data_IF_981080147634
#
_entry.id   IF_981080147634
#
_cell.length_a   1.000
_cell.length_b   1.000
_cell.length_c   1.000
_cell.angle_alpha   90.00
_cell.angle_beta   90.00
_cell.angle_gamma   90.00
#
_symmetry.space_group_name_H-M   'P 1'
#
loop_
_entity.id
_entity.type
_entity.pdbx_description
1 polymer ?
#
# COMPACT_ATOMS: atom_id res chain seq x y z
N UNK A 1 21.57 -19.84 23.94
CA UNK A 1 20.24 -20.37 23.39
C UNK A 1 21.22 -21.39 22.98
N UNK A 2 20.08 -22.51 22.76
CA UNK A 2 21.04 -24.08 22.46
C UNK A 2 20.57 -24.05 21.01
N UNK A 3 22.25 -24.39 20.34
CA UNK A 3 21.81 -24.22 18.65
C UNK A 3 20.87 -25.20 18.28
N UNK A 4 20.70 -26.62 18.57
CA UNK A 4 19.83 -27.13 18.15
C UNK A 4 18.02 -27.88 18.31
N UNK A 5 18.26 -26.28 19.22
CA UNK A 5 16.79 -26.49 19.20
C UNK A 5 15.83 -25.42 18.00
N UNK A 6 16.63 -24.28 17.92
CA UNK A 6 16.86 -23.35 17.11
C UNK A 6 16.35 -23.91 15.43
N UNK A 7 16.96 -25.21 15.35
CA UNK A 7 16.98 -25.66 14.01
C UNK A 7 16.37 -26.64 13.73
N UNK A 8 14.99 -26.99 15.00
CA UNK A 8 14.65 -28.10 15.17
C UNK A 8 12.99 -27.05 14.94
N UNK A 9 13.15 -26.15 15.74
CA UNK A 9 11.63 -25.68 15.54
C UNK A 9 11.81 -24.42 14.10
N UNK A 10 12.72 -24.43 13.03
CA UNK A 10 12.81 -23.49 12.18
C UNK A 10 12.02 -24.96 10.92
N UNK A 11 12.64 -25.88 11.15
CA UNK A 11 12.40 -27.14 10.06
C UNK A 11 10.57 -27.02 10.40
N UNK A 12 10.14 -27.41 11.68
CA UNK A 12 8.76 -27.28 11.70
C UNK A 12 7.59 -26.31 10.88
N UNK A 13 8.35 -24.86 11.22
CA UNK A 13 7.71 -23.68 10.91
C UNK A 13 7.47 -24.09 9.40
N UNK A 14 8.69 -24.10 8.40
CA UNK A 14 8.81 -24.35 7.10
C UNK A 14 7.96 -25.63 6.63
N UNK A 15 7.79 -26.48 6.73
CA UNK A 15 6.83 -27.65 7.30
C UNK A 15 5.50 -27.25 7.19
N UNK A 16 5.08 -26.50 8.31
CA UNK A 16 3.71 -25.67 8.20
C UNK A 16 3.42 -24.97 7.67
N UNK A 17 4.25 -24.49 6.78
CA UNK A 17 4.70 -23.30 5.63
C UNK A 17 4.13 -24.06 4.38
N UNK A 18 4.93 -25.00 4.03
CA UNK A 18 4.61 -25.72 3.10
C UNK A 18 3.38 -26.23 2.33
N UNK A 19 2.88 -27.66 3.87
CA UNK A 19 1.48 -27.91 4.03
C UNK A 19 0.06 -26.91 3.58
N UNK A 20 0.50 -25.39 4.14
CA UNK A 20 -0.45 -24.43 4.01
C UNK A 20 -0.84 -24.20 2.77
N UNK A 21 0.77 -23.99 2.41
CA UNK A 21 0.35 -23.21 0.50
C UNK A 21 -0.03 -24.80 -0.15
N UNK A 22 0.41 -25.44 -0.05
CA UNK A 22 -0.74 -26.75 -0.31
C UNK A 22 -1.46 -27.25 -0.30
N UNK A 23 -2.24 -26.55 0.67
CA UNK A 23 -3.26 -26.84 1.19
C UNK A 23 -4.09 -25.68 0.48
N UNK A 24 -3.93 -24.20 0.64
CA UNK A 24 -4.83 -23.18 -0.03
C UNK A 24 -4.62 -23.44 -1.63
N UNK A 25 -3.60 -23.85 -2.02
CA UNK A 25 -3.27 -24.42 -3.38
C UNK A 25 -4.50 -24.99 -3.87
N UNK A 26 -5.18 -25.91 -3.20
CA UNK A 26 -6.12 -27.35 -3.40
C UNK A 26 -7.22 -26.98 -3.11
N UNK A 27 -7.51 -26.04 -2.17
CA UNK A 27 -8.47 -25.26 -2.27
C UNK A 27 -9.15 -24.32 -3.45
N UNK A 28 -7.68 -23.46 -3.47
CA UNK A 28 -8.20 -22.61 -5.51
C UNK A 28 -8.61 -23.28 -6.14
N UNK A 29 -7.75 -24.53 -6.73
CA UNK A 29 -8.36 -25.67 -7.44
C UNK A 29 -9.32 -26.12 -7.31
N UNK A 30 -9.26 -26.72 -6.08
CA UNK A 30 -11.21 -26.77 -5.81
C UNK A 30 -12.05 -25.79 -6.28
N UNK A 31 -12.22 -24.66 -5.76
CA UNK A 31 -12.75 -23.49 -6.02
C UNK A 31 -13.08 -22.99 -7.58
N UNK A 32 -11.57 -23.14 -8.02
CA UNK A 32 -11.54 -22.83 -9.93
C UNK A 32 -12.08 -23.53 -10.94
N UNK A 33 -12.02 -24.55 -10.01
CA UNK A 33 -12.74 -26.06 -11.38
C UNK A 33 -13.93 -26.86 -10.82
N UNK A 34 -14.39 -26.47 -9.91
CA UNK A 34 -15.31 -27.37 -9.28
C UNK A 34 -16.55 -26.00 -8.96
N UNK A 35 -16.39 -25.15 -8.54
CA UNK A 35 -16.97 -24.29 -7.72
C UNK A 35 -17.49 -22.55 -8.81
N UNK A 36 -16.45 -22.14 -9.55
CA UNK A 36 -16.73 -20.67 -10.10
C UNK A 36 -17.19 -21.27 -11.81
N UNK A 37 -16.96 -22.42 -12.40
CA UNK A 37 -17.49 -22.79 -13.71
C UNK A 37 -19.24 -22.88 -13.78
N UNK A 38 -19.97 -23.33 -13.11
CA UNK A 38 -21.73 -23.19 -12.31
C UNK A 38 -21.98 -21.86 -11.79
N UNK A 39 -20.97 -21.15 -11.16
CA UNK A 39 -21.44 -19.39 -10.94
C UNK A 39 -21.32 -18.85 -12.46
N UNK A 40 -20.29 -18.90 -13.16
CA UNK A 40 -20.46 -18.15 -14.41
C UNK A 40 -21.17 -18.28 -15.22
N UNK A 41 -21.72 -20.18 -15.41
CA UNK A 41 -22.98 -20.36 -15.83
C UNK A 41 -24.06 -20.03 -15.48
N UNK A 42 -24.28 -19.47 -14.11
CA UNK A 42 -25.67 -19.13 -13.01
C UNK A 42 -26.04 -17.30 -13.55
N UNK A 43 -24.77 -16.66 -13.96
CA UNK A 43 -24.00 -15.39 -14.48
C UNK A 43 -24.69 -15.14 -15.24
N UNK A 44 -24.67 -16.00 -16.46
CA UNK A 44 -24.52 -15.89 -17.86
C UNK A 44 -26.24 -15.66 -18.06
N UNK A 45 -26.90 -17.23 -17.32
CA UNK A 45 -28.11 -16.94 -17.64
C UNK A 45 -29.35 -16.04 -16.94
N UNK A 46 -28.37 -15.24 -16.38
CA UNK A 46 -29.42 -13.80 -15.20
C UNK A 46 -29.38 -14.91 -14.09
N UNK A 47 -29.19 -16.37 -13.57
CA UNK A 47 -29.80 -16.35 -12.31
C UNK A 47 -29.30 -16.53 -11.22
N UNK A 48 -27.53 -15.41 -11.20
CA UNK A 48 -27.10 -15.19 -10.08
C UNK A 48 -27.34 -13.94 -9.23
N UNK A 49 -27.07 -13.43 -8.64
CA UNK A 49 -27.19 -11.98 -7.43
C UNK A 49 -27.00 -11.10 -8.46
N UNK A 50 -28.10 -10.30 -8.64
CA UNK A 50 -27.99 -9.16 -9.36
C UNK A 50 -26.83 -8.80 -9.72
N UNK A 51 -25.97 -7.86 -8.88
CA UNK A 51 -24.74 -7.65 -8.71
C UNK A 51 -23.69 -8.01 -9.76
N UNK A 52 -24.01 -9.83 -10.14
CA UNK A 52 -23.06 -10.49 -10.35
C UNK A 52 -23.47 -10.74 -11.84
N UNK A 53 -24.53 -10.70 -12.32
CA UNK A 53 -25.40 -10.42 -13.26
C UNK A 53 -24.85 -9.23 -14.48
N UNK A 54 -24.76 -7.92 -13.68
CA UNK A 54 -24.54 -6.90 -14.17
C UNK A 54 -22.70 -6.85 -14.83
N UNK A 55 -22.09 -8.13 -13.99
CA UNK A 55 -20.46 -8.28 -14.12
C UNK A 55 -20.60 -8.61 -15.78
N UNK A 56 -21.60 -9.22 -16.46
CA UNK A 56 -21.65 -9.77 -17.82
C UNK A 56 -22.41 -8.98 -18.84
N UNK A 57 -22.12 -7.60 -19.18
CA UNK A 57 -22.87 -6.74 -19.79
C UNK A 57 -22.83 -7.20 -21.49
N UNK A 58 -21.76 -7.75 -21.86
CA UNK A 58 -21.53 -8.14 -23.13
C UNK A 58 -22.23 -10.23 -23.75
N UNK A 59 -23.06 -10.33 -22.31
CA UNK A 59 -23.36 -11.88 -22.66
C UNK A 59 -24.49 -12.06 -24.47
N UNK A 60 -24.78 -10.86 -24.69
CA UNK A 60 -25.70 -11.33 -26.24
C UNK A 60 -24.68 -11.18 -27.27
N UNK A 61 -23.28 -10.96 -27.30
CA UNK A 61 -22.54 -11.01 -28.22
C UNK A 61 -21.35 -12.38 -28.42
N UNK A 62 -21.40 -13.00 -27.08
CA UNK A 62 -20.63 -13.87 -26.37
C UNK A 62 -20.77 -14.84 -25.65
N UNK A 63 -20.38 -16.10 -26.38
CA UNK A 63 -21.09 -17.64 -26.00
C UNK A 63 -20.58 -18.04 -24.31
N UNK A 64 -21.18 -18.71 -23.98
CA UNK A 64 -20.65 -19.08 -22.43
C UNK A 64 -19.55 -19.66 -22.43
N UNK A 65 -19.43 -20.70 -23.73
CA UNK A 65 -18.17 -21.22 -23.32
C UNK A 65 -16.58 -20.31 -23.58
N UNK A 66 -16.75 -19.40 -24.21
CA UNK A 66 -15.79 -17.76 -24.25
C UNK A 66 -15.62 -17.90 -22.66
N UNK A 67 -16.56 -17.06 -21.70
CA UNK A 67 -16.14 -16.72 -20.75
C UNK A 67 -15.85 -18.42 -19.91
N UNK A 68 -16.04 -19.40 -19.55
CA UNK A 68 -15.47 -20.64 -19.27
C UNK A 68 -13.81 -20.83 -19.85
N UNK A 69 -13.48 -20.69 -21.05
CA UNK A 69 -12.65 -20.58 -21.25
C UNK A 69 -11.43 -19.55 -20.36
N UNK A 70 -11.70 -18.18 -20.84
CA UNK A 70 -11.08 -16.68 -20.32
C UNK A 70 -10.85 -16.68 -18.65
N UNK A 71 -11.94 -17.61 -17.90
CA UNK A 71 -11.99 -18.13 -16.53
C UNK A 71 -10.73 -19.38 -16.89
N UNK A 72 -10.96 -20.04 -17.35
CA UNK A 72 -9.93 -21.09 -17.08
C UNK A 72 -8.12 -20.55 -17.07
N UNK A 73 -8.23 -19.97 -18.11
CA UNK A 73 -6.36 -18.94 -18.85
C UNK A 73 -6.55 -18.30 -17.50
N UNK A 74 -7.08 -17.63 -16.79
CA UNK A 74 -7.32 -16.81 -15.70
C UNK A 74 -6.99 -17.27 -14.43
N UNK A 75 -8.05 -18.41 -14.12
CA UNK A 75 -7.52 -19.30 -13.36
C UNK A 75 -5.83 -20.31 -13.18
N UNK A 76 -5.66 -20.57 -14.30
CA UNK A 76 -3.71 -21.11 -14.88
C UNK A 76 -3.15 -20.35 -14.14
N UNK A 77 -3.00 -18.62 -14.98
CA UNK A 77 -2.07 -17.53 -14.38
C UNK A 77 -2.14 -17.20 -13.07
N UNK A 78 -3.72 -17.03 -12.59
CA UNK A 78 -3.57 -16.78 -11.05
C UNK A 78 -2.72 -18.54 -10.10
N UNK A 79 -2.78 -19.21 -10.63
CA UNK A 79 -2.63 -20.55 -9.80
C UNK A 79 -0.90 -20.75 -10.11
N UNK A 80 -0.28 -20.29 -11.35
CA UNK A 80 1.28 -20.02 -11.29
C UNK A 80 1.53 -18.94 -10.77
N UNK A 81 0.82 -17.64 -10.87
CA UNK A 81 1.56 -17.07 -10.45
C UNK A 81 1.65 -17.05 -8.32
N UNK A 82 0.27 -17.37 -7.79
CA UNK A 82 0.38 -18.07 -6.61
C UNK A 82 1.68 -19.15 -6.12
N UNK A 83 1.67 -19.49 -7.24
CA UNK A 83 2.77 -20.34 -6.81
C UNK A 83 4.13 -19.76 -6.80
N UNK A 84 4.63 -19.06 -7.55
CA UNK A 84 5.69 -18.19 -7.90
C UNK A 84 6.00 -17.30 -6.80
N UNK A 85 4.79 -16.82 -6.22
CA UNK A 85 4.91 -15.84 -5.22
C UNK A 85 4.89 -16.52 -3.74
N UNK A 86 4.32 -17.93 -3.53
CA UNK A 86 4.15 -18.82 -2.38
C UNK A 86 5.59 -19.15 -2.01
N UNK A 87 6.15 -19.42 -3.31
CA UNK A 87 7.97 -20.40 -3.34
C UNK A 87 8.81 -18.85 -3.10
N UNK A 88 8.67 -17.61 -3.21
CA UNK A 88 9.49 -16.98 -3.49
C UNK A 88 9.40 -16.06 -1.79
N UNK A 89 7.77 -16.03 -1.04
CA UNK A 89 7.23 -15.80 0.14
C UNK A 89 8.17 -16.75 1.32
N UNK A 90 8.51 -18.18 0.45
CA UNK A 90 8.76 -18.87 1.56
C UNK A 90 10.43 -18.71 1.74
N UNK A 91 10.46 -18.30 0.26
CA UNK A 91 12.51 -18.42 0.77
C UNK A 91 12.95 -17.11 1.23
N UNK A 92 12.15 -15.94 0.92
CA UNK A 92 12.17 -14.88 1.70
C UNK A 92 12.24 -14.91 3.49
N UNK A 93 11.02 -16.03 4.19
CA UNK A 93 10.59 -16.14 5.05
C UNK A 93 11.81 -16.87 5.95
N UNK A 94 12.26 -17.94 5.04
CA UNK A 94 13.52 -18.58 5.58
C UNK A 94 14.63 -18.09 5.63
N UNK A 95 14.70 -16.52 5.16
CA UNK A 95 16.39 -15.94 4.68
C UNK A 95 15.80 -14.80 5.84
N UNK A 96 14.92 -14.41 6.20
CA UNK A 96 14.45 -13.08 7.06
C UNK A 96 14.00 -13.53 8.10
N UNK A 97 13.79 -14.96 8.69
CA UNK A 97 13.70 -15.73 9.94
C UNK A 97 15.23 -16.22 10.72
N UNK A 98 16.37 -16.06 9.62
CA UNK A 98 17.78 -16.07 10.30
C UNK A 98 17.94 -15.09 10.92
N UNK A 99 18.52 -15.90 12.26
CA UNK A 99 19.31 -14.76 13.52
C UNK A 99 20.22 -14.50 12.57
N UNK A 100 21.39 -14.17 11.91
CA UNK A 100 21.91 -13.83 11.13
C UNK A 100 21.59 -12.64 10.17
N UNK A 101 20.24 -12.82 9.67
CA UNK A 101 19.61 -11.82 8.89
C UNK A 101 19.61 -10.81 10.05
N UNK A 102 18.72 -11.25 10.78
CA UNK A 102 18.24 -10.16 12.20
C UNK A 102 19.16 -9.44 12.66
N UNK A 103 20.40 -9.93 13.03
CA UNK A 103 21.66 -9.28 13.48
C UNK A 103 22.14 -8.30 12.79
N UNK A 104 22.59 -8.51 11.39
CA UNK A 104 23.18 -8.13 10.43
C UNK A 104 22.35 -6.70 9.37
N UNK A 105 20.84 -7.17 9.26
CA UNK A 105 20.07 -6.11 8.34
C UNK A 105 19.06 -5.64 9.00
N UNK A 106 18.19 -5.61 10.46
CA UNK A 106 17.48 -5.74 10.73
C UNK A 106 17.31 -5.07 12.27
N UNK A 107 18.50 -5.38 13.26
CA UNK A 107 19.09 -5.06 14.54
C UNK A 107 17.78 -4.56 14.91
N UNK A 108 18.32 -4.40 16.73
CA UNK A 108 17.08 -4.01 17.73
C UNK A 108 16.82 -2.50 17.68
N UNK A 109 15.45 -2.11 17.83
CA UNK A 109 15.24 -1.13 18.23
C UNK A 109 14.04 -0.51 19.44
N UNK A 110 13.98 0.76 19.68
CA UNK A 110 13.86 1.16 21.12
C UNK A 110 11.99 1.47 20.71
N UNK A 111 11.58 1.08 21.73
CA UNK A 111 9.50 1.43 21.89
C UNK A 111 9.40 3.07 20.96
N UNK A 112 10.56 3.86 21.10
CA UNK A 112 10.60 5.30 20.94
C UNK A 112 10.53 5.69 19.46
N UNK A 113 11.66 4.74 19.01
CA UNK A 113 11.73 5.29 17.68
C UNK A 113 10.13 4.70 16.45
N UNK A 114 9.64 3.52 17.25
CA UNK A 114 8.12 3.13 16.11
C UNK A 114 7.03 4.30 16.81
N UNK A 115 7.28 4.98 18.51
CA UNK A 115 6.82 6.16 18.53
C UNK A 115 6.74 7.50 17.84
N UNK A 116 8.04 7.35 17.45
CA UNK A 116 8.61 8.56 16.47
C UNK A 116 7.84 8.45 14.63
N UNK A 117 8.35 7.34 14.32
CA UNK A 117 7.51 6.71 12.91
C UNK A 117 6.56 7.32 12.80
N UNK A 118 5.46 6.42 14.02
CA UNK A 118 4.00 7.15 14.23
C UNK A 118 3.23 8.40 13.80
N UNK A 119 4.45 9.33 14.80
CA UNK A 119 4.28 10.62 15.12
C UNK A 119 4.64 11.50 13.39
N UNK A 120 5.51 10.62 12.32
CA UNK A 120 5.78 11.58 11.76
C UNK A 120 4.51 11.16 10.05
N UNK A 121 4.47 10.02 10.59
CA UNK A 121 3.30 8.95 9.35
C UNK A 121 2.39 9.72 9.54
N UNK A 122 1.81 9.64 11.09
CA UNK A 122 0.45 10.41 11.07
C UNK A 122 0.46 11.99 10.84
N UNK A 123 1.41 12.47 11.12
CA UNK A 123 1.78 14.03 10.92
C UNK A 123 1.62 14.55 9.05
N UNK A 124 2.29 13.57 8.69
CA UNK A 124 2.48 13.42 6.69
C UNK A 124 1.04 13.52 6.45
N UNK A 125 0.11 12.65 6.75
CA UNK A 125 -1.14 12.27 6.16
C UNK A 125 -2.13 13.42 6.66
N UNK A 126 -1.88 13.64 7.66
CA UNK A 126 -2.55 14.80 8.50
C UNK A 126 -2.53 16.34 7.41
N UNK A 127 -1.17 16.32 7.78
CA UNK A 127 -1.16 17.81 6.75
C UNK A 127 -1.31 17.50 5.42
N UNK A 128 -1.04 16.41 4.60
CA UNK A 128 -1.98 15.66 3.29
C UNK A 128 -3.44 16.38 3.25
N UNK A 129 -4.27 15.77 4.56
CA UNK A 129 -5.70 15.93 4.60
C UNK A 129 -5.73 17.03 4.82
N UNK A 130 -5.36 17.67 5.25
CA UNK A 130 -5.60 19.31 5.57
C UNK A 130 -5.87 20.21 4.24
N UNK A 131 -4.73 19.75 3.40
CA UNK A 131 -4.47 20.54 2.28
C UNK A 131 -5.53 20.08 1.23
N UNK A 132 -6.16 19.49 0.88
CA UNK A 132 -7.27 18.50 0.16
C UNK A 132 -8.20 19.30 0.71
N UNK A 133 -9.59 19.55 -0.54
CA UNK A 133 -10.50 20.11 -0.14
C UNK A 133 -11.94 18.47 -1.06
N UNK A 134 -12.06 17.65 -0.32
CA UNK A 134 -12.13 16.17 -0.40
C UNK A 134 -14.04 17.06 -0.69
N UNK A 135 -14.59 17.63 0.12
CA UNK A 135 -15.68 18.03 0.19
C UNK A 135 -16.54 18.53 -1.62
N UNK A 136 -15.33 19.39 -2.33
CA UNK A 136 -15.72 19.66 -3.45
C UNK A 136 -15.88 19.08 -4.32
N UNK A 137 -15.30 17.43 -4.39
CA UNK A 137 -15.61 16.25 -5.33
C UNK A 137 -16.98 16.10 -5.68
N UNK A 138 -18.16 16.39 -4.25
CA UNK A 138 -19.28 16.26 -4.58
C UNK A 138 -19.86 17.57 -5.94
N UNK A 139 -19.55 18.25 -6.19
CA UNK A 139 -19.92 19.20 -7.47
C UNK A 139 -18.87 18.53 -8.82
N UNK A 140 -18.18 17.35 -8.55
CA UNK A 140 -17.72 16.93 -9.99
C UNK A 140 -19.55 16.32 -10.33
N UNK A 141 -19.40 15.62 -11.95
CA UNK A 141 -20.39 14.86 -12.19
C UNK A 141 -19.60 13.74 -12.00
N UNK A 142 -20.94 12.55 -11.72
CA UNK A 142 -20.18 11.13 -11.57
C UNK A 142 -19.81 10.48 -12.77
N UNK A 143 -19.82 11.01 -14.04
CA UNK A 143 -19.45 10.33 -15.34
C UNK A 143 -18.21 10.56 -15.84
N UNK A 144 -17.38 11.73 -14.96
CA UNK A 144 -15.64 11.72 -14.86
C UNK A 144 -15.55 11.18 -13.88
N UNK A 145 -15.72 10.25 -13.27
CA UNK A 145 -15.39 9.32 -12.40
C UNK A 145 -14.42 7.97 -13.10
N UNK A 146 -13.28 7.79 -12.65
CA UNK A 146 -12.66 6.69 -13.32
C UNK A 146 -12.14 5.44 -12.33
N UNK A 147 -13.50 5.02 -11.45
CA UNK A 147 -12.72 3.73 -10.36
C UNK A 147 -12.28 3.27 -10.70
N UNK A 148 -11.07 2.19 -9.91
CA UNK A 148 -10.14 1.33 -10.34
C UNK A 148 -9.89 0.46 -8.49
N UNK A 149 -10.06 -0.65 -9.00
CA UNK A 149 -9.92 -1.33 -8.07
C UNK A 149 -10.63 -1.87 -6.88
N UNK A 150 -10.20 -1.66 -5.50
CA UNK A 150 -10.93 -1.26 -4.87
C UNK A 150 -12.25 -0.45 -4.52
N UNK A 151 -12.00 0.70 -5.28
CA UNK A 151 -12.90 1.79 -5.60
C UNK A 151 -14.05 1.63 -6.71
N UNK A 152 -13.78 1.12 -7.53
CA UNK A 152 -14.56 -0.03 -8.38
C UNK A 152 -15.46 -0.80 -7.08
N UNK A 153 -15.20 -1.44 -6.72
CA UNK A 153 -15.75 -2.62 -5.72
C UNK A 153 -16.56 -1.48 -4.68
N UNK A 154 -16.20 -1.10 -4.18
CA UNK A 154 -17.06 -0.20 -3.10
C UNK A 154 -18.46 0.32 -4.00
N UNK A 155 -18.26 1.61 -4.99
CA UNK A 155 -19.16 1.66 -6.18
C UNK A 155 -20.35 0.59 -6.38
N UNK A 156 -19.86 -0.42 -7.02
CA UNK A 156 -20.57 -1.81 -7.16
C UNK A 156 -21.44 -2.69 -5.76
N UNK A 157 -20.94 -2.09 -4.74
CA UNK A 157 -21.63 -2.60 -3.66
C UNK A 157 -23.15 -1.74 -3.27
N UNK A 158 -23.85 -2.32 -2.91
CA UNK A 158 -25.59 -2.00 -2.64
C UNK A 158 -25.43 -1.11 -1.06
N UNK A 159 -24.31 -0.85 -0.44
CA UNK A 159 -24.42 -0.15 0.61
C UNK A 159 -24.51 1.52 0.85
N UNK A 160 -24.12 2.24 -0.20
CA UNK A 160 -25.01 3.70 -1.08
C UNK A 160 -23.37 4.56 -1.32
N UNK A 161 -22.36 4.12 -1.06
CA UNK A 161 -21.06 4.27 -1.18
C UNK A 161 -21.50 6.22 -2.04
N UNK A 162 -21.75 5.21 -3.07
CA UNK A 162 -21.86 6.36 -4.33
C UNK A 162 -22.82 7.81 -3.46
N UNK A 163 -23.59 7.85 -2.59
CA UNK A 163 -24.49 8.85 -2.19
C UNK A 163 -23.39 8.95 -1.07
N UNK A 164 -22.16 8.67 -0.51
CA UNK A 164 -21.67 9.30 0.22
C UNK A 164 -20.59 10.79 -0.97
N UNK A 165 -20.26 9.35 -2.01
CA UNK A 165 -19.18 10.82 -2.43
C UNK A 165 -20.33 11.72 -3.45
N UNK A 166 -21.32 11.51 -3.54
CA UNK A 166 -22.24 12.58 -3.71
C UNK A 166 -22.78 13.31 -2.98
N UNK A 167 -22.50 13.74 -1.51
CA UNK A 167 -22.45 14.40 -0.68
C UNK A 167 -21.65 14.91 0.01
N UNK A 168 -21.62 16.32 -0.63
CA UNK A 168 -20.49 17.57 0.34
C UNK A 168 -20.74 16.83 1.98
N UNK A 169 -21.61 17.28 2.53
CA UNK A 169 -21.39 17.32 3.95
C UNK A 169 -20.87 15.48 4.17
N UNK A 170 -21.50 14.74 3.45
CA UNK A 170 -20.98 13.25 3.66
C UNK A 170 -19.60 12.96 3.92
N UNK A 171 -18.87 13.42 2.25
CA UNK A 171 -17.55 13.87 2.04
C UNK A 171 -16.23 14.88 3.34
N UNK A 172 -17.26 15.87 3.61
CA UNK A 172 -16.66 16.83 4.62
C UNK A 172 -16.57 15.66 6.06
N UNK A 173 -17.66 15.09 6.57
CA UNK A 173 -17.98 14.63 8.04
C UNK A 173 -16.36 13.50 7.37
N UNK A 174 -16.59 12.42 6.29
CA UNK A 174 -15.27 11.74 5.82
C UNK A 174 -14.13 12.34 6.16
N UNK A 175 -13.57 13.62 5.76
CA UNK A 175 -12.72 14.21 5.78
C UNK A 175 -12.36 14.60 7.43
N UNK A 176 -12.72 15.07 8.17
CA UNK A 176 -13.17 15.51 9.60
C UNK A 176 -12.96 14.34 10.58
N UNK A 177 -13.48 13.20 10.20
CA UNK A 177 -13.26 12.05 10.91
C UNK A 177 -11.83 11.53 10.44
N UNK A 178 -11.41 11.88 9.18
CA UNK A 178 -9.99 10.73 9.09
C UNK A 178 -8.63 12.34 9.78
N UNK A 179 -9.06 13.72 9.10
CA UNK A 179 -8.00 14.28 10.63
C UNK A 179 -8.26 14.06 11.73
N UNK A 180 -9.11 13.99 12.52
CA UNK A 180 -9.21 13.16 13.61
C UNK A 180 -8.67 12.35 14.29
N UNK A 181 -8.83 11.14 13.27
CA UNK A 181 -8.27 9.47 13.63
C UNK A 181 -6.39 9.86 13.39
N UNK A 182 -6.07 10.89 12.47
CA UNK A 182 -4.69 10.68 12.45
C UNK A 182 -3.97 12.06 13.27
N UNK A 183 -4.71 12.83 13.78
CA UNK A 183 -4.12 13.54 15.22
C UNK A 183 -4.49 12.87 16.18
N UNK A 184 -5.00 12.24 16.25
CA UNK A 184 -4.92 11.13 17.53
C UNK A 184 -4.43 9.91 17.66
N UNK A 185 -4.13 10.07 16.06
CA UNK A 185 -3.06 8.91 15.67
C UNK A 185 -1.46 8.90 15.60
N UNK A 186 -1.74 10.72 15.70
CA UNK A 186 -0.42 11.33 16.13
C UNK A 186 -0.07 11.32 17.53
N UNK A 187 -0.65 11.92 18.39
CA UNK A 187 -0.39 12.23 19.75
C UNK A 187 -0.21 10.36 20.65
N UNK A 188 -1.29 9.30 19.63
CA UNK A 188 -0.86 7.81 20.02
C UNK A 188 -1.85 8.10 21.27
N UNK A 189 -3.06 8.58 21.12
CA UNK A 189 -4.51 8.14 21.89
C UNK A 189 -5.34 7.63 21.11
N UNK A 190 -5.35 5.83 22.16
CA UNK A 190 -6.54 4.44 21.48
C UNK A 190 -5.81 3.99 20.01
N UNK A 191 -4.38 4.43 20.19
CA UNK A 191 -3.61 3.63 19.26
C UNK A 191 -3.69 2.63 18.25
N UNK A 192 -4.49 1.15 19.06
CA UNK A 192 -5.06 0.08 19.11
C UNK A 192 -6.32 -0.13 17.64
N UNK A 193 -7.08 1.25 17.99
CA UNK A 193 -8.36 1.34 16.74
C UNK A 193 -8.02 2.36 16.22
N UNK A 194 -7.27 3.60 16.92
CA UNK A 194 -6.97 4.50 15.69
C UNK A 194 -6.24 4.60 14.96
N UNK A 195 -5.07 3.68 14.49
CA UNK A 195 -4.23 4.24 13.61
C UNK A 195 -4.85 2.95 12.50
N UNK A 196 -5.60 1.52 12.61
CA UNK A 196 -6.34 0.93 11.38
C UNK A 196 -7.22 1.98 10.89
N UNK A 197 -8.07 2.64 11.59
CA UNK A 197 -9.04 3.13 11.34
C UNK A 197 -8.80 4.39 10.65
N UNK A 198 -7.59 4.66 10.84
CA UNK A 198 -7.38 6.38 10.25
C UNK A 198 -6.19 5.46 8.60
N UNK A 199 -5.92 4.76 8.92
CA UNK A 199 -5.48 4.19 7.80
C UNK A 199 -6.54 3.68 6.60
N UNK A 200 -7.49 3.01 6.84
CA UNK A 200 -8.81 2.83 6.11
C UNK A 200 -9.90 3.87 5.71
N UNK A 201 -9.73 4.89 6.40
CA UNK A 201 -10.43 6.40 6.21
C UNK A 201 -9.40 7.18 5.27
N UNK A 202 -8.27 7.14 5.67
CA UNK A 202 -7.23 7.79 4.72
C UNK A 202 -7.45 7.27 3.13
N UNK A 203 -7.49 5.82 3.31
CA UNK A 203 -7.35 4.88 1.97
C UNK A 203 -8.65 5.25 1.29
N UNK A 204 -9.91 5.82 1.75
CA UNK A 204 -11.44 5.99 1.13
C UNK A 204 -10.99 7.09 0.69
N UNK A 205 -10.50 8.16 1.22
CA UNK A 205 -10.04 9.24 1.23
C UNK A 205 -9.15 9.79 0.07
N UNK A 206 -8.30 9.16 -0.02
CA UNK A 206 -7.35 9.24 -1.04
C UNK A 206 -7.86 8.36 -2.40
N UNK A 207 -8.59 7.82 -2.37
CA UNK A 207 -9.24 7.02 -3.26
C UNK A 207 -10.52 7.81 -4.18
N UNK A 208 -10.94 8.23 -3.54
CA UNK A 208 -12.49 9.51 -3.80
C UNK A 208 -11.51 10.51 -4.67
N UNK A 209 -10.31 11.06 -3.94
CA UNK A 209 -9.41 11.82 -4.92
C UNK A 209 -9.09 11.51 -6.18
N UNK A 210 -8.73 10.37 -6.04
CA UNK A 210 -8.22 9.84 -7.56
C UNK A 210 -8.81 9.06 -8.08
N UNK A 211 -10.15 9.08 -7.93
CA UNK A 211 -11.16 9.14 -8.75
C UNK A 211 -11.62 9.98 -9.76
N UNK A 212 -11.25 11.17 -9.05
CA UNK A 212 -11.69 12.25 -9.89
C UNK A 212 -10.44 13.23 -10.51
N UNK A 213 -9.21 12.52 -10.35
CA UNK A 213 -8.07 13.38 -10.45
C UNK A 213 -7.10 12.17 -11.22
N UNK A 214 -5.85 12.44 -11.14
CA UNK A 214 -5.00 11.77 -11.82
C UNK A 214 -4.47 10.90 -10.93
N UNK A 215 -4.04 9.56 -11.13
CA UNK A 215 -2.96 8.95 -10.68
C UNK A 215 -1.98 8.48 -10.17
N UNK A 216 -1.49 9.72 -9.12
CA UNK A 216 -0.95 10.50 -8.36
C UNK A 216 -0.56 9.76 -7.50
N UNK A 217 1.15 8.95 -7.23
CA UNK A 217 1.84 8.12 -6.25
C UNK A 217 2.26 9.40 -4.97
N UNK A 218 1.79 10.30 -4.71
CA UNK A 218 1.72 11.06 -3.47
C UNK A 218 1.00 10.47 -2.43
N UNK A 219 1.28 10.09 -1.27
CA UNK A 219 0.40 9.95 0.11
C UNK A 219 0.36 8.32 0.18
N UNK A 220 0.80 7.26 -0.92
CA UNK A 220 1.19 5.80 -0.85
C UNK A 220 2.04 5.39 -0.03
N UNK A 221 2.91 6.05 0.18
CA UNK A 221 3.87 5.51 0.69
C UNK A 221 3.89 5.82 2.10
N UNK A 222 3.14 6.79 2.84
CA UNK A 222 2.67 7.18 4.38
C UNK A 222 1.76 6.20 4.61
N UNK A 223 0.82 6.03 3.61
CA UNK A 223 -0.31 5.20 3.79
C UNK A 223 0.41 3.45 4.10
N UNK A 224 0.79 3.11 3.05
CA UNK A 224 1.58 1.95 3.43
C UNK A 224 2.31 1.61 4.92
N UNK A 225 3.37 2.55 4.94
CA UNK A 225 3.62 2.67 6.56
C UNK A 225 2.46 3.19 7.55
N UNK A 226 1.48 3.43 7.57
CA UNK A 226 0.33 3.91 8.55
C UNK A 226 -0.58 2.25 8.65
N UNK A 227 -0.90 1.54 7.56
CA UNK A 227 -0.97 0.10 7.53
C UNK A 227 0.00 -0.70 8.39
N UNK A 228 1.30 -1.09 7.89
CA UNK A 228 2.21 -1.48 8.83
C UNK A 228 2.30 -1.26 10.03
N UNK A 229 2.30 0.31 10.03
CA UNK A 229 2.47 0.31 11.75
C UNK A 229 0.62 -0.04 12.75
N UNK A 230 -0.24 -0.17 11.91
CA UNK A 230 -1.29 -0.74 12.57
C UNK A 230 -1.70 -2.14 13.43
N UNK A 231 -0.38 -2.83 13.20
CA UNK A 231 0.21 -4.03 13.23
C UNK A 231 1.23 -4.19 14.18
N UNK A 232 1.62 -3.20 14.72
CA UNK A 232 2.97 -2.78 15.18
C UNK A 232 2.81 -2.76 16.52
N UNK A 233 3.74 -2.80 17.87
CA UNK A 233 3.49 -1.79 18.81
C UNK A 233 4.18 -0.87 18.76
N UNK A 234 3.54 0.28 17.89
CA UNK A 234 3.84 1.65 18.21
C UNK A 234 3.20 2.37 19.18
N UNK A 235 2.80 2.10 19.91
CA UNK A 235 1.60 2.67 20.96
C UNK A 235 2.92 2.34 22.55
N UNK A 236 4.07 1.60 22.34
CA UNK A 236 4.73 1.60 23.57
C UNK A 236 5.94 2.49 23.82
N UNK A 237 5.79 3.63 22.55
CA UNK A 237 6.63 4.55 22.57
C UNK A 237 6.28 5.67 22.74
N UNK A 238 6.29 7.20 22.22
CA UNK A 238 6.06 8.37 22.74
C UNK A 238 4.79 8.03 22.56
N UNK A 239 3.53 8.26 23.56
CA UNK A 239 2.12 8.05 22.83
C UNK A 239 1.41 8.24 25.02
N UNK A 240 0.32 8.76 23.94
CA UNK A 240 -0.71 9.09 25.65
C UNK A 240 -1.00 7.99 25.99
N UNK A 241 -1.21 6.66 25.25
CA UNK A 241 -1.86 5.33 25.86
C UNK A 241 -0.65 5.06 26.58
N UNK A 242 0.52 4.88 26.24
CA UNK A 242 1.58 4.42 27.40
C UNK A 242 1.50 5.57 28.48
N UNK A 243 1.43 7.12 28.44
CA UNK A 243 1.58 7.67 30.04
C UNK A 243 0.48 7.37 30.41
N UNK A 244 -1.31 7.31 30.52
CA UNK A 244 -2.33 6.45 31.42
C UNK A 244 -1.86 5.47 31.62
N UNK A 245 -1.04 4.47 30.82
CA UNK A 245 -0.77 2.80 31.48
C UNK A 245 0.59 2.93 32.63
N UNK A 246 1.36 4.19 32.50
CA UNK A 246 2.19 4.44 33.62
C UNK A 246 1.44 5.14 34.53
N UNK A 247 0.97 5.93 34.24
CA UNK A 247 -0.20 6.62 35.54
C UNK A 247 -0.76 5.93 36.67
N UNK A 248 -1.33 5.03 35.53
CA UNK A 248 -2.32 3.93 36.62
C UNK A 248 -1.55 2.59 37.21
N UNK A 249 -0.33 2.68 36.99
CA UNK A 249 0.81 1.82 37.26
C UNK A 249 0.79 0.25 36.98
N UNK A 250 0.02 0.27 35.68
CA UNK A 250 0.44 -1.02 34.83
C UNK A 250 1.59 -1.22 34.17
N UNK A 251 2.28 -2.45 33.73
CA UNK A 251 3.52 -2.72 33.45
C UNK A 251 3.33 -2.02 31.66
N UNK A 252 4.37 -1.46 31.59
CA UNK A 252 4.55 -0.96 30.11
C UNK A 252 6.38 -0.75 29.90
N UNK A 253 6.33 -1.37 28.77
CA UNK A 253 7.83 -2.07 27.86
C UNK A 253 8.66 -0.33 28.83
N UNK A 254 10.19 -1.01 28.90
CA UNK A 254 10.77 0.32 29.37
C UNK A 254 11.52 0.76 27.89
N UNK A 255 10.95 2.29 27.84
CA UNK A 255 11.47 2.88 26.69
C UNK A 255 12.55 3.07 26.55
N UNK A 256 13.47 3.09 27.13
CA UNK A 256 15.30 2.50 26.78
C UNK A 256 15.47 1.19 26.12
N UNK A 257 15.00 0.28 26.53
CA UNK A 257 15.53 -1.39 25.90
C UNK A 257 14.60 -1.23 24.67
N UNK A 258 15.70 -1.46 23.88
CA UNK A 258 16.25 -2.49 22.81
C UNK A 258 15.31 -3.28 22.58
N UNK A 259 14.35 -3.96 21.54
CA UNK A 259 14.16 -5.55 21.55
C UNK A 259 13.62 -6.10 19.85
N UNK A 260 13.39 -7.22 19.70
CA UNK A 260 13.69 -7.89 18.46
C UNK A 260 12.06 -7.48 17.49
N UNK A 261 10.92 -6.94 18.56
CA UNK A 261 9.78 -6.67 17.97
C UNK A 261 9.94 -5.37 17.08
N UNK A 262 10.57 -4.35 17.94
CA UNK A 262 10.44 -3.02 17.20
C UNK A 262 11.19 -2.89 16.41
N UNK A 263 12.60 -3.54 16.23
CA UNK A 263 13.30 -3.85 15.05
C UNK A 263 12.64 -4.18 13.76
N UNK A 264 12.12 -5.46 14.12
CA UNK A 264 11.35 -5.85 12.42
C UNK A 264 10.11 -5.23 12.07
N UNK A 265 9.77 -4.09 12.87
CA UNK A 265 8.02 -3.10 12.96
C UNK A 265 9.04 -2.19 12.41
N UNK A 266 10.63 -1.70 12.32
CA UNK A 266 10.68 -0.71 12.26
C UNK A 266 11.44 -0.96 10.72
N UNK A 267 12.27 -2.17 10.56
CA UNK A 267 12.89 -3.00 9.15
C UNK A 267 11.41 -2.53 8.21
N UNK A 268 10.17 -3.79 8.60
CA UNK A 268 8.99 -3.70 7.73
C UNK A 268 8.85 -1.80 6.80
N UNK A 269 8.81 -1.00 8.00
CA UNK A 269 8.38 0.46 7.63
C UNK A 269 9.70 0.54 6.36
N UNK A 270 11.13 0.47 6.51
CA UNK A 270 11.98 0.48 5.61
C UNK A 270 12.23 -0.21 4.56
N UNK A 271 11.32 -1.73 4.57
CA UNK A 271 11.36 -2.18 3.21
C UNK A 271 9.88 -1.54 2.35
N UNK A 272 8.83 -1.07 3.03
CA UNK A 272 8.04 -0.51 2.06
C UNK A 272 8.93 0.64 1.19
N UNK A 273 9.16 1.73 2.04
CA UNK A 273 10.30 2.80 1.81
C UNK A 273 10.77 2.48 0.71
N UNK A 274 11.72 1.41 1.16
CA UNK A 274 12.98 0.88 0.16
C UNK A 274 12.89 -0.06 -1.37
N UNK A 275 11.73 -0.45 -1.32
CA UNK A 275 10.64 -0.98 -2.29
C UNK A 275 10.28 -0.04 -3.33
N UNK A 276 9.48 0.90 -2.88
CA UNK A 276 8.80 2.23 -2.85
C UNK A 276 9.80 2.88 -3.95
N UNK A 277 11.05 3.70 -3.69
CA UNK A 277 12.01 3.92 -4.43
C UNK A 277 12.64 3.15 -5.45
N UNK A 278 13.01 1.92 -5.10
CA UNK A 278 13.40 1.22 -6.21
C UNK A 278 12.83 0.54 -7.33
N UNK A 279 11.38 0.40 -6.90
CA UNK A 279 10.40 0.02 -8.17
C UNK A 279 9.92 1.45 -9.02
N UNK A 280 10.07 2.80 -8.41
CA UNK A 280 10.07 3.69 -8.61
C UNK A 280 11.28 4.48 -9.75
N UNK A 281 12.67 3.91 -9.66
CA UNK A 281 13.75 3.91 -10.48
C UNK A 281 13.59 2.86 -11.52
N UNK A 282 13.04 1.86 -11.33
CA UNK A 282 13.25 0.51 -12.49
C UNK A 282 11.69 1.33 -13.22
N UNK A 283 10.65 1.99 -12.84
CA UNK A 283 9.52 2.27 -13.86
C UNK A 283 10.65 3.82 -14.77
N UNK A 284 11.17 4.37 -14.73
CA UNK A 284 11.67 5.54 -15.37
C UNK A 284 12.44 4.68 -16.52
N UNK A 285 13.37 3.62 -15.89
CA UNK A 285 14.27 2.71 -16.72
C UNK A 285 13.06 2.35 -17.71
N UNK A 286 12.48 1.92 -17.21
CA UNK A 286 11.05 0.96 -18.22
C UNK A 286 10.89 1.72 -19.41
N UNK A 287 10.21 2.72 -19.42
CA UNK A 287 9.32 3.67 -19.86
C UNK A 287 10.38 4.77 -20.47
N UNK A 288 11.37 5.13 -19.97
CA UNK A 288 12.48 6.33 -20.29
C UNK A 288 13.39 5.73 -20.79
N UNK A 289 14.00 4.18 -20.66
CA UNK A 289 15.20 3.69 -21.25
C UNK A 289 16.26 4.39 -20.10
N UNK A 290 17.41 3.61 -20.72
CA UNK A 290 18.82 4.36 -20.45
C UNK A 290 19.06 5.98 -20.65
N UNK A 291 18.39 6.49 -21.47
CA UNK A 291 18.64 8.06 -21.43
C UNK A 291 17.18 8.76 -20.51
N UNK A 292 16.56 8.12 -19.71
CA UNK A 292 15.84 8.86 -18.88
C UNK A 292 16.63 10.13 -18.60
N UNK A 293 17.84 10.21 -18.11
CA UNK A 293 18.48 11.18 -17.53
C UNK A 293 18.65 12.39 -18.78
N UNK A 294 18.20 11.97 -19.74
CA UNK A 294 19.31 13.31 -20.73
C UNK A 294 17.78 14.31 -20.43
N UNK A 295 18.69 15.78 -20.68
CA UNK A 295 18.28 16.85 -20.33
C UNK A 295 16.95 17.56 -21.12
N UNK A 296 17.01 17.00 -22.52
CA UNK A 296 15.71 17.26 -23.40
C UNK A 296 14.68 16.59 -22.84
N UNK A 297 14.87 14.89 -22.47
CA UNK A 297 13.81 14.30 -21.77
C UNK A 297 13.20 14.96 -20.51
N UNK A 298 14.32 15.41 -19.67
CA UNK A 298 13.72 15.80 -18.27
C UNK A 298 13.21 17.01 -18.36
N UNK A 299 13.52 17.82 -19.31
CA UNK A 299 12.35 19.75 -19.66
C UNK A 299 11.26 19.16 -20.05
N UNK A 300 10.65 17.97 -20.93
CA UNK A 300 9.96 17.90 -21.49
C UNK A 300 9.05 17.49 -20.67
N UNK A 301 9.55 16.52 -19.43
CA UNK A 301 8.55 16.11 -18.56
C UNK A 301 8.11 17.35 -17.46
N UNK A 302 9.29 18.24 -17.49
CA UNK A 302 8.82 19.30 -16.75
C UNK A 302 7.92 20.04 -17.06
N UNK A 303 7.80 20.31 -18.58
CA UNK A 303 7.09 21.13 -19.16
C UNK A 303 5.50 20.29 -18.78
N UNK A 304 5.57 19.27 -19.72
CA UNK A 304 4.33 18.27 -18.79
C UNK A 304 3.81 18.48 -17.79
N UNK A 305 4.65 18.10 -16.80
CA UNK A 305 4.79 18.32 -15.58
C UNK A 305 3.16 19.67 -15.05
N UNK A 306 4.18 20.39 -15.68
CA UNK A 306 3.38 22.29 -15.48
C UNK A 306 2.55 22.30 -16.30
N UNK A 307 1.96 21.27 -17.30
CA UNK A 307 0.64 21.63 -17.76
C UNK A 307 -0.42 20.59 -17.25
N UNK A 308 -0.26 20.15 -16.27
CA UNK A 308 -0.51 18.68 -15.96
C UNK A 308 -0.72 19.44 -14.28
N UNK A 309 -2.14 20.39 -14.17
CA UNK A 309 -2.29 20.89 -12.98
C UNK A 309 -2.21 20.18 -11.84
N UNK A 310 -1.09 19.70 -10.74
CA UNK A 310 -0.93 19.33 -9.77
C UNK A 310 -0.69 20.42 -8.80
N UNK A 311 -0.96 19.95 -7.08
CA UNK A 311 -1.78 20.60 -6.09
C UNK A 311 -0.37 22.13 -5.63
N UNK A 312 0.76 21.64 -6.39
CA UNK A 312 1.94 22.59 -6.05
C UNK A 312 2.21 23.32 -7.41
N UNK A 313 2.55 24.48 -7.28
CA UNK A 313 2.39 25.57 -8.23
C UNK A 313 4.52 25.51 -8.64
N UNK A 314 4.73 24.67 -9.30
CA UNK A 314 5.78 24.16 -9.62
C UNK A 314 6.44 25.05 -10.65
N UNK A 315 6.16 26.91 -10.79
CA UNK A 315 6.39 27.64 -11.52
C UNK A 315 8.35 27.28 -11.38
N UNK A 316 9.17 27.06 -10.17
CA UNK A 316 10.37 26.46 -9.67
C UNK A 316 10.85 25.34 -11.12
N UNK A 317 10.06 24.67 -11.65
CA UNK A 317 10.69 23.46 -12.85
C UNK A 317 10.62 24.24 -13.70
N UNK A 318 9.79 25.43 -14.07
CA UNK A 318 9.74 26.32 -15.39
C UNK A 318 11.30 26.69 -15.13
N UNK A 319 11.46 27.64 -14.37
CA UNK A 319 12.56 28.04 -13.38
C UNK A 319 13.86 27.52 -13.56
N UNK A 320 14.36 25.79 -13.46
CA UNK A 320 14.73 24.68 -13.44
C UNK A 320 15.08 24.96 -15.00
N UNK A 321 14.36 25.23 -16.01
CA UNK A 321 14.49 24.54 -17.70
C UNK A 321 16.01 25.40 -18.25
N UNK A 322 15.64 26.36 -17.77
CA UNK A 322 17.48 27.22 -18.42
C UNK A 322 18.25 27.33 -18.09
N UNK A 323 18.63 25.84 -16.47
CA UNK A 323 19.71 25.57 -16.35
C UNK A 323 20.94 24.85 -17.13
N UNK A 324 22.28 24.81 -17.48
CA UNK A 324 23.18 23.97 -17.99
C UNK A 324 22.70 22.70 -18.14
N UNK A 325 22.62 21.99 -19.46
CA UNK A 325 22.60 20.52 -19.67
C UNK A 325 23.27 19.76 -18.31
N UNK A 326 24.45 20.15 -18.05
CA UNK A 326 25.35 19.29 -17.29
C UNK A 326 24.66 18.81 -16.19
N UNK A 327 24.03 20.04 -15.51
CA UNK A 327 23.67 20.18 -13.77
C UNK A 327 22.06 19.17 -14.35
N UNK A 328 21.16 19.16 -15.39
CA UNK A 328 20.26 18.36 -15.51
C UNK A 328 20.31 16.79 -15.31
N UNK A 329 21.79 16.49 -16.49
CA UNK A 329 21.74 15.12 -16.50
C UNK A 329 22.33 14.60 -15.29
N UNK A 330 23.44 15.54 -14.78
CA UNK A 330 23.82 15.07 -12.98
C UNK A 330 22.32 15.16 -12.26
N UNK A 331 21.76 15.63 -12.50
CA UNK A 331 20.51 15.69 -11.59
C UNK A 331 19.63 14.47 -11.58
N UNK A 332 19.39 13.99 -12.93
CA UNK A 332 18.45 13.09 -13.43
C UNK A 332 19.10 12.00 -13.19
N UNK A 333 20.74 11.77 -13.58
CA UNK A 333 21.52 10.60 -13.35
C UNK A 333 21.49 9.80 -11.51
N UNK A 334 21.71 11.42 -10.82
CA UNK A 334 21.48 11.15 -9.60
C UNK A 334 20.38 10.72 -9.12
N UNK A 335 18.96 11.26 -9.78
CA UNK A 335 17.66 10.65 -9.39
C UNK A 335 17.64 9.11 -9.46
N UNK A 336 18.23 8.80 -10.78
CA UNK A 336 18.19 7.43 -11.01
C UNK A 336 18.61 6.33 -10.60
N UNK A 337 20.12 6.70 -10.06
CA UNK A 337 20.88 5.83 -9.38
C UNK A 337 20.35 6.02 -7.95
N UNK A 338 20.22 6.57 -7.36
CA UNK A 338 19.32 7.09 -5.77
C UNK A 338 18.30 5.71 -5.60
N UNK A 339 17.30 6.23 -6.36
CA UNK A 339 15.99 5.45 -6.46
C UNK A 339 16.12 4.43 -6.92
N UNK A 340 16.89 3.48 -7.96
CA UNK A 340 17.54 2.07 -7.87
C UNK A 340 18.20 1.16 -7.23
N UNK A 341 18.85 1.99 -6.54
CA UNK A 341 19.87 1.68 -5.62
C UNK A 341 19.36 1.37 -4.63
N UNK A 342 18.34 2.17 -3.97
CA UNK A 342 17.45 2.80 -2.52
C UNK A 342 17.03 1.65 -2.23
N UNK A 343 17.21 -0.10 -2.24
CA UNK A 343 16.60 -1.19 -2.07
C UNK A 343 18.16 -1.61 -1.40
N UNK A 344 19.50 -1.25 -1.26
CA UNK A 344 20.67 -1.25 -0.70
C UNK A 344 20.27 -0.93 0.59
N UNK A 345 19.99 -0.16 1.09
CA UNK A 345 19.48 0.42 2.57
C UNK A 345 19.18 -0.65 3.56
N UNK A 346 18.32 -1.56 2.62
CA UNK A 346 18.05 -2.73 3.71
C UNK A 346 19.14 -3.72 3.91
N UNK A 347 20.66 -3.70 3.36
CA UNK A 347 21.33 -4.45 3.74
C UNK A 347 23.00 -3.47 4.42
N UNK A 348 22.34 -2.35 4.87
CA UNK A 348 23.19 -1.72 5.13
C UNK A 348 23.33 -1.50 6.90
#
# INVERSE_FOLDING_TARGET
MNPDGDLFMGIKRIRFLLVLLCALLGLWIVFAKLAMPPVIESIYRGESLPVLNSLMTARAAHPVEEYLRDWEQLAGQITVTAIEFGLLGLALFMVTSSPTFFRKFVGEATPGVLGAMRVWICGILLLFTLLEDLPSIAWLPAETRHPAGVMALLYALPFGFDRLVASETGLHALQLLTELLLFLGMVGYGTRLVIPLGAICFFLLGGILRDYSFNWHQGWLPLYLITILAFTPCRDGWSVDRLWRVLRGQPVPDSGRAAPVYGWSRYACWVAIAVTYWETGLCKLRDGGLTWWDPSGLRATWYEDTLVPREFSWSLSLHLTQVPDAVIALAGAFVLVFESLWIMVLFS
#
